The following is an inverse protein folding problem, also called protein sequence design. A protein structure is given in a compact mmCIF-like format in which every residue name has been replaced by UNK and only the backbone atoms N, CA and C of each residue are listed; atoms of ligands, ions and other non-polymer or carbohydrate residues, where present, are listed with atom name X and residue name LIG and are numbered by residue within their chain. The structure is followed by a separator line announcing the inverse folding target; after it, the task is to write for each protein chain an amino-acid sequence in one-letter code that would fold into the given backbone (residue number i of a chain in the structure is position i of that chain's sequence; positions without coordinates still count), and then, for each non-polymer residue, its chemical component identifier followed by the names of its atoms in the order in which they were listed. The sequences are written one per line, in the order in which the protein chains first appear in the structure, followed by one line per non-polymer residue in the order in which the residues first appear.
data_IF_994371134764
#
_entry.id   IF_994371134764
#
_cell.length_a   1.000
_cell.length_b   1.000
_cell.length_c   1.000
_cell.angle_alpha   90.00
_cell.angle_beta   90.00
_cell.angle_gamma   90.00
#
_symmetry.space_group_name_H-M   'P 1'
#
loop_
_entity.id
_entity.type
_entity.pdbx_description
1 polymer ?
#
# COMPACT_ATOMS: atom_id res chain seq x y z
N UNK A 1 5.42 -26.92 15.50
CA UNK A 1 6.73 -25.40 15.34
C UNK A 1 6.95 -25.06 14.34
N UNK A 2 5.90 -23.80 13.64
CA UNK A 2 6.02 -23.03 12.97
C UNK A 2 7.51 -22.38 12.45
N UNK A 3 8.17 -22.29 11.93
CA UNK A 3 9.19 -21.04 11.26
C UNK A 3 8.89 -20.65 10.21
N UNK A 4 8.26 -19.73 10.31
CA UNK A 4 7.79 -18.93 9.14
C UNK A 4 8.96 -17.77 8.96
N UNK A 5 9.45 -18.39 8.00
CA UNK A 5 10.87 -17.22 7.20
C UNK A 5 9.57 -16.09 6.75
N UNK A 6 9.59 -14.88 7.64
CA UNK A 6 10.83 -14.04 7.70
C UNK A 6 11.65 -14.60 6.18
N UNK A 7 11.86 -13.96 5.38
CA UNK A 7 12.81 -13.12 4.96
C UNK A 7 13.51 -12.36 5.87
N UNK A 8 14.56 -13.22 6.10
CA UNK A 8 15.46 -12.44 7.44
C UNK A 8 15.91 -11.00 6.80
N UNK A 9 14.56 -9.94 7.41
CA UNK A 9 14.92 -8.39 7.34
C UNK A 9 16.16 -8.62 8.59
N UNK A 10 16.25 -9.55 9.61
CA UNK A 10 17.27 -9.62 10.60
C UNK A 10 18.97 -9.97 9.81
N UNK A 11 18.72 -10.08 8.36
CA UNK A 11 20.05 -9.32 7.65
C UNK A 11 19.73 -8.32 6.89
N UNK A 12 18.67 -7.59 6.80
CA UNK A 12 18.29 -6.16 6.54
C UNK A 12 19.95 -5.79 7.09
N UNK A 13 21.29 -5.38 6.23
CA UNK A 13 22.36 -5.26 6.56
C UNK A 13 22.07 -3.91 7.27
N UNK A 14 22.75 -3.78 8.60
CA UNK A 14 22.78 -2.70 9.06
C UNK A 14 23.68 -1.63 8.01
N UNK A 15 23.12 -1.45 7.13
CA UNK A 15 23.01 -0.41 6.42
C UNK A 15 23.91 1.31 7.09
N UNK A 16 25.10 1.15 7.61
CA UNK A 16 25.55 1.75 8.44
C UNK A 16 25.46 3.27 6.69
N UNK A 17 24.69 4.45 7.02
CA UNK A 17 24.56 5.39 6.39
C UNK A 17 26.20 6.12 6.56
N UNK A 18 27.05 5.64 6.00
CA UNK A 18 28.28 6.34 5.63
C UNK A 18 28.38 7.01 5.09
N UNK A 19 28.26 8.65 5.10
CA UNK A 19 28.45 9.89 4.35
C UNK A 19 29.92 10.31 4.05
N UNK A 20 29.62 9.75 2.69
CA UNK A 20 30.60 10.07 1.85
C UNK A 20 29.78 10.99 0.58
N UNK A 21 30.88 11.90 1.03
CA UNK A 21 31.01 13.81 0.56
C UNK A 21 31.01 13.17 -1.14
N UNK A 22 29.79 13.86 -2.16
CA UNK A 22 30.09 14.48 -3.19
C UNK A 22 31.41 15.26 -3.43
N UNK A 23 32.45 15.06 -4.58
CA UNK A 23 32.98 16.19 -5.65
C UNK A 23 32.48 15.35 -7.02
N UNK A 24 31.60 16.80 -7.56
CA UNK A 24 30.86 16.41 -8.83
C UNK A 24 32.17 16.65 -9.92
N UNK A 25 32.60 15.95 -10.71
CA UNK A 25 33.28 16.22 -12.28
C UNK A 25 32.14 15.96 -13.59
N UNK A 26 31.44 16.72 -13.69
CA UNK A 26 30.93 16.57 -15.09
C UNK A 26 31.90 16.52 -16.04
N UNK A 27 30.79 15.34 -16.87
CA UNK A 27 31.28 14.61 -18.27
C UNK A 27 30.53 14.96 -19.17
N UNK A 28 29.93 16.40 -19.52
CA UNK A 28 29.87 16.43 -20.94
C UNK A 28 29.86 15.17 -21.74
N UNK A 29 28.70 14.81 -22.22
CA UNK A 29 29.18 14.20 -23.94
C UNK A 29 27.47 13.54 -24.49
N UNK A 30 27.44 14.93 -25.39
CA UNK A 30 27.37 14.50 -26.62
C UNK A 30 25.94 14.37 -27.13
N UNK A 31 25.20 15.62 -27.88
CA UNK A 31 23.89 15.09 -28.80
C UNK A 31 24.17 13.80 -30.03
N UNK A 32 22.97 13.63 -30.15
CA UNK A 32 22.26 13.22 -31.53
C UNK A 32 21.92 11.92 -31.53
N UNK A 33 20.39 12.00 -31.79
CA UNK A 33 19.86 10.36 -32.42
C UNK A 33 18.38 10.95 -32.54
N UNK A 34 17.64 11.74 -33.63
CA UNK A 34 16.37 11.66 -34.53
C UNK A 34 16.03 10.22 -35.04
N UNK A 35 14.69 10.40 -34.71
CA UNK A 35 13.51 9.19 -35.59
C UNK A 35 13.27 8.32 -35.07
N UNK A 36 11.56 8.43 -34.86
CA UNK A 36 10.71 7.42 -35.20
C UNK A 36 9.68 7.31 -34.47
N UNK A 37 8.53 8.37 -34.63
CA UNK A 37 6.89 8.30 -34.45
C UNK A 37 6.06 7.18 -34.76
N UNK A 38 6.31 6.21 -34.35
CA UNK A 38 5.16 4.98 -34.69
C UNK A 38 3.67 5.44 -34.72
N UNK A 39 3.20 5.67 -35.78
CA UNK A 39 1.79 5.71 -35.47
C UNK A 39 1.00 4.88 -35.55
N UNK A 40 0.54 4.85 -34.01
CA UNK A 40 -0.08 3.80 -33.94
C UNK A 40 -1.84 4.40 -34.27
N UNK A 41 -2.40 4.21 -35.19
CA UNK A 41 -3.87 4.02 -35.34
C UNK A 41 -4.60 3.30 -34.34
N UNK A 42 -5.07 3.48 -33.04
CA UNK A 42 -5.98 2.75 -32.48
C UNK A 42 -7.54 3.39 -32.22
N UNK A 43 -8.07 3.02 -32.52
CA UNK A 43 -10.05 3.72 -32.56
C UNK A 43 -10.53 4.40 -31.50
N UNK A 44 -11.47 5.70 -32.02
CA UNK A 44 -12.26 6.61 -31.15
C UNK A 44 -13.36 5.59 -30.19
N UNK A 45 -13.21 5.29 -29.11
CA UNK A 45 -14.07 4.62 -28.19
C UNK A 45 -14.96 5.81 -27.50
N UNK A 46 -16.56 6.17 -27.37
CA UNK A 46 -17.30 6.88 -27.29
C UNK A 46 -16.90 8.01 -25.98
N UNK A 47 -17.28 8.84 -26.34
CA UNK A 47 -17.73 9.89 -25.32
C UNK A 47 -18.87 9.86 -24.28
N UNK A 48 -19.56 9.18 -23.28
CA UNK A 48 -19.90 9.07 -22.32
C UNK A 48 -20.46 10.93 -22.23
N UNK A 49 -21.46 11.06 -22.57
CA UNK A 49 -22.25 11.91 -22.07
C UNK A 49 -22.17 13.13 -20.79
N UNK A 50 -21.96 13.79 -20.13
CA UNK A 50 -22.16 14.82 -19.19
C UNK A 50 -23.76 15.07 -19.23
N UNK A 51 -24.17 14.40 -17.87
CA UNK A 51 -25.47 15.31 -17.98
C UNK A 51 -26.11 15.55 -16.73
N UNK A 52 -26.04 17.12 -16.71
CA UNK A 52 -26.00 17.73 -15.29
C UNK A 52 -26.80 18.79 -15.89
N UNK A 53 -28.32 18.95 -15.88
CA UNK A 53 -28.99 20.30 -15.39
C UNK A 53 -30.45 19.71 -15.59
N UNK A 54 -31.43 20.16 -14.42
CA UNK A 54 -32.43 21.54 -14.56
C UNK A 54 -33.70 20.86 -14.79
N UNK A 55 -34.03 20.83 -13.12
CA UNK A 55 -35.54 21.00 -13.09
C UNK A 55 -36.50 22.35 -13.78
N UNK A 56 -37.21 22.36 -14.70
CA UNK A 56 -38.64 23.24 -14.75
C UNK A 56 -39.03 22.74 -16.11
N UNK A 57 -40.65 22.42 -15.53
CA UNK A 57 -42.00 22.41 -16.20
C UNK A 57 -41.99 22.63 -18.15
N UNK A 58 -43.25 21.94 -18.64
CA UNK A 58 -44.01 22.16 -19.49
C UNK A 58 -43.61 21.63 -20.68
N UNK A 59 -44.48 20.47 -20.87
CA UNK A 59 -45.54 19.93 -21.83
C UNK A 59 -45.15 19.93 -23.09
N UNK A 60 -45.64 18.66 -23.90
CA UNK A 60 -45.48 17.70 -24.92
C UNK A 60 -46.06 16.47 -25.31
N UNK A 61 -47.01 16.03 -25.85
CA UNK A 61 -48.04 15.28 -26.49
C UNK A 61 -47.49 14.12 -26.37
N UNK A 62 -47.44 12.92 -26.45
CA UNK A 62 -48.29 12.03 -26.72
C UNK A 62 -47.32 11.22 -27.69
N UNK A 63 -46.54 10.41 -27.69
CA UNK A 63 -45.86 9.01 -28.16
C UNK A 63 -46.50 7.53 -27.93
N UNK A 64 -46.78 6.57 -29.08
CA UNK A 64 -48.12 5.85 -29.33
C UNK A 64 -47.32 4.66 -28.22
N UNK A 65 -48.01 3.64 -27.39
CA UNK A 65 -48.02 2.56 -27.11
C UNK A 65 -47.48 1.56 -28.30
N UNK A 66 -46.65 1.54 -28.09
CA UNK A 66 -45.30 0.04 -29.39
C UNK A 66 -45.60 -0.92 -28.56
N UNK A 67 -46.80 -2.24 -28.75
CA UNK A 67 -46.22 -3.76 -28.97
C UNK A 67 -44.97 -4.09 -27.69
N UNK A 68 -45.66 -4.76 -27.09
CA UNK A 68 -45.24 -6.07 -26.69
C UNK A 68 -44.96 -7.28 -27.60
N UNK A 69 -44.12 -7.46 -27.62
CA UNK A 69 -43.48 -8.61 -28.39
C UNK A 69 -41.97 -8.67 -28.48
N UNK A 70 -41.78 -10.09 -27.59
CA UNK A 70 -40.54 -10.37 -26.83
C UNK A 70 -39.48 -10.83 -27.91
N UNK A 71 -38.92 -9.54 -27.60
CA UNK A 71 -37.33 -9.76 -28.41
C UNK A 71 -37.01 -10.13 -27.14
N UNK A 72 -36.46 -11.59 -27.21
CA UNK A 72 -34.71 -12.16 -26.52
C UNK A 72 -33.56 -11.41 -26.93
N UNK A 73 -33.58 -10.11 -25.77
CA UNK A 73 -32.19 -9.37 -25.64
C UNK A 73 -31.15 -10.25 -25.77
N UNK A 74 -30.59 -10.02 -27.05
CA UNK A 74 -29.09 -10.59 -27.21
C UNK A 74 -28.28 -10.28 -26.05
N UNK A 75 -28.23 -11.46 -25.19
CA UNK A 75 -27.25 -11.07 -23.63
C UNK A 75 -26.06 -10.60 -24.55
N UNK A 76 -25.72 -9.46 -24.08
CA UNK A 76 -24.48 -8.73 -24.48
C UNK A 76 -23.42 -9.65 -24.11
N UNK A 77 -22.83 -10.18 -25.46
CA UNK A 77 -21.47 -10.60 -25.33
C UNK A 77 -20.70 -10.49 -24.68
N UNK A 78 -20.73 -11.35 -23.33
CA UNK A 78 -19.55 -11.44 -22.20
C UNK A 78 -18.62 -11.32 -22.85
N UNK A 79 -17.79 -10.33 -23.26
CA UNK A 79 -16.40 -10.17 -23.96
C UNK A 79 -15.30 -10.93 -23.10
N UNK A 80 -14.74 -12.21 -23.12
CA UNK A 80 -13.34 -12.20 -23.34
C UNK A 80 -12.76 -11.69 -21.75
N UNK A 81 -12.35 -11.97 -20.99
CA UNK A 81 -11.70 -11.59 -20.21
C UNK A 81 -11.36 -13.19 -19.03
N UNK A 82 -10.80 -14.11 -20.31
CA UNK A 82 -9.99 -14.87 -19.09
C UNK A 82 -8.47 -14.59 -18.97
N UNK A 83 -8.38 -13.65 -18.12
CA UNK A 83 -7.01 -12.82 -17.81
C UNK A 83 -6.37 -14.43 -16.78
N UNK A 84 -5.85 -14.90 -18.38
CA UNK A 84 -4.80 -16.35 -17.40
C UNK A 84 -3.29 -15.79 -17.24
N UNK A 85 -3.48 -14.83 -16.44
CA UNK A 85 -2.16 -13.57 -16.10
C UNK A 85 -1.67 -13.70 -14.79
N UNK A 86 -0.72 -14.06 -14.40
CA UNK A 86 0.42 -14.05 -12.95
C UNK A 86 -0.14 -12.72 -12.87
N UNK A 87 -0.52 -12.49 -11.09
CA UNK A 87 -0.58 -10.88 -10.65
C UNK A 87 -2.30 -10.81 -10.83
N UNK A 88 -3.13 -11.25 -11.57
CA UNK A 88 -4.73 -10.73 -11.48
C UNK A 88 -5.38 -11.04 -10.57
N UNK A 89 -6.40 -10.09 -10.13
CA UNK A 89 -6.91 -9.82 -9.17
C UNK A 89 -8.18 -11.11 -9.22
N UNK A 90 -8.76 -11.79 -8.37
CA UNK A 90 -9.11 -12.92 -8.43
C UNK A 90 -10.19 -12.65 -6.98
N UNK A 91 -11.49 -13.66 -7.49
CA UNK A 91 -12.26 -13.97 -6.14
C UNK A 91 -12.26 -15.43 -5.95
N UNK A 92 -12.04 -16.08 -7.30
CA UNK A 92 -11.96 -17.81 -7.02
C UNK A 92 -11.03 -18.66 -8.45
N UNK A 93 -10.76 -19.46 -8.24
CA UNK A 93 -10.15 -20.52 -9.14
C UNK A 93 -10.47 -20.07 -10.84
N UNK A 94 -11.90 -19.67 -11.28
CA UNK A 94 -12.22 -19.33 -12.40
C UNK A 94 -11.99 -18.23 -12.88
N UNK A 95 -11.88 -17.11 -11.98
CA UNK A 95 -11.24 -15.69 -12.48
C UNK A 95 -9.74 -15.89 -13.35
N UNK A 96 -9.22 -16.60 -12.57
CA UNK A 96 -7.58 -17.23 -13.42
C UNK A 96 -7.75 -18.12 -14.89
N UNK A 97 -8.83 -18.17 -15.42
CA UNK A 97 -9.11 -19.41 -16.34
C UNK A 97 -9.04 -20.69 -16.39
N UNK A 98 -8.55 -21.40 -14.79
CA UNK A 98 -8.55 -22.19 -14.57
C UNK A 98 -7.16 -23.36 -15.18
N UNK A 99 -7.22 -24.38 -15.26
CA UNK A 99 -5.75 -25.26 -15.51
C UNK A 99 -4.56 -25.32 -14.37
N UNK A 100 -3.72 -24.66 -14.47
CA UNK A 100 -2.33 -24.74 -13.37
C UNK A 100 -2.58 -23.83 -12.80
N UNK A 101 -3.40 -22.16 -12.88
CA UNK A 101 -4.12 -21.39 -11.74
C UNK A 101 -4.81 -21.47 -10.84
N UNK A 102 -4.42 -20.90 -9.75
CA UNK A 102 -5.27 -20.63 -9.00
C UNK A 102 -5.50 -19.46 -8.59
N UNK A 103 -6.73 -18.92 -7.72
CA UNK A 103 -6.80 -17.66 -7.31
C UNK A 103 -6.17 -17.82 -5.46
N UNK A 104 -5.02 -17.25 -4.85
CA UNK A 104 -5.24 -17.02 -3.62
C UNK A 104 -5.73 -15.94 -2.76
N UNK A 105 -7.09 -16.10 -2.63
CA UNK A 105 -7.98 -15.33 -1.84
C UNK A 105 -7.19 -14.56 -0.31
N UNK A 106 -7.81 -13.44 0.37
CA UNK A 106 -7.20 -13.08 1.45
C UNK A 106 -7.92 -13.94 2.61
N UNK A 107 -8.90 -15.22 2.13
CA UNK A 107 -8.95 -16.05 3.51
C UNK A 107 -8.30 -17.31 3.14
N UNK A 108 -7.27 -17.63 2.34
CA UNK A 108 -6.42 -18.56 2.29
C UNK A 108 -5.72 -19.39 3.36
N UNK A 109 -5.44 -20.47 3.56
CA UNK A 109 -4.88 -21.01 4.21
C UNK A 109 -3.48 -21.07 4.28
N UNK A 110 -2.76 -20.75 5.38
CA UNK A 110 -1.18 -20.13 5.65
C UNK A 110 -1.26 -18.43 5.58
N UNK A 111 -1.76 -18.13 4.34
CA UNK A 111 -1.84 -16.17 4.55
C UNK A 111 -2.35 -16.25 2.99
N UNK A 112 -3.81 -15.27 2.61
CA UNK A 112 -3.79 -14.88 1.80
C UNK A 112 -3.75 -13.24 1.53
N UNK A 113 -3.50 -13.42 0.10
CA UNK A 113 -3.31 -11.95 -0.79
C UNK A 113 -4.42 -10.64 -0.78
N UNK A 114 -4.10 -9.82 -0.64
CA UNK A 114 -5.81 -8.62 -0.63
C UNK A 114 -6.07 -8.79 -1.84
N UNK A 115 -7.74 -8.52 -1.77
CA UNK A 115 -8.43 -8.64 -2.78
C UNK A 115 -8.40 -9.83 -3.98
N UNK A 116 -7.24 -11.16 -3.47
CA UNK A 116 -6.70 -11.90 -4.29
C UNK A 116 -5.88 -12.11 -5.88
N UNK A 117 -5.05 -12.55 -5.74
CA UNK A 117 -4.46 -12.74 -6.96
C UNK A 117 -4.05 -14.50 -7.40
N UNK A 118 -4.30 -14.28 -8.81
CA UNK A 118 -3.91 -15.13 -9.81
C UNK A 118 -2.37 -15.86 -9.39
N UNK A 119 -2.04 -16.70 -9.04
CA UNK A 119 -0.61 -17.99 -9.39
C UNK A 119 -0.72 -19.15 -9.61
N UNK A 120 0.13 -19.29 -9.65
CA UNK A 120 0.07 -21.33 -9.65
C UNK A 120 1.57 -21.60 -8.91
N UNK A 121 1.47 -22.58 -8.27
CA UNK A 121 2.54 -23.12 -7.74
C UNK A 121 3.37 -23.84 -8.67
N UNK A 122 4.95 -23.24 -8.37
CA UNK A 122 6.17 -23.91 -8.75
C UNK A 122 7.80 -24.04 -8.03
N UNK A 123 8.23 -24.59 -8.84
CA UNK A 123 9.69 -25.43 -8.14
C UNK A 123 11.32 -24.28 -8.81
N UNK A 124 10.72 -23.44 -9.79
CA UNK A 124 11.75 -22.98 -10.70
C UNK A 124 11.04 -21.71 -11.34
N UNK A 125 11.67 -20.83 -11.54
CA UNK A 125 11.59 -19.44 -13.13
C UNK A 125 10.48 -20.37 -14.32
N UNK A 126 11.22 -21.32 -14.53
CA UNK A 126 10.55 -21.92 -15.99
C UNK A 126 9.33 -22.16 -15.91
N UNK A 127 8.20 -22.59 -14.78
CA UNK A 127 7.39 -23.06 -14.80
C UNK A 127 6.66 -22.12 -15.02
N UNK A 128 6.86 -20.40 -14.57
CA UNK A 128 5.80 -19.09 -14.25
C UNK A 128 6.07 -18.96 -15.49
N UNK A 129 6.63 -19.07 -16.56
CA UNK A 129 6.53 -18.09 -18.16
C UNK A 129 7.58 -17.28 -18.50
N UNK A 130 7.09 -16.29 -19.15
CA UNK A 130 8.27 -15.38 -19.31
C UNK A 130 8.14 -14.37 -18.26
N UNK A 131 6.61 -14.36 -17.76
CA UNK A 131 6.50 -13.02 -17.10
C UNK A 131 6.01 -13.36 -15.52
N UNK A 132 6.88 -14.08 -15.25
CA UNK A 132 6.83 -14.36 -13.87
C UNK A 132 8.05 -15.25 -13.21
N UNK A 133 8.44 -15.19 -12.08
CA UNK A 133 9.75 -15.88 -11.41
C UNK A 133 8.82 -16.72 -9.83
N UNK A 134 9.64 -17.56 -9.54
CA UNK A 134 9.25 -18.42 -8.77
C UNK A 134 10.00 -18.42 -7.22
N UNK A 135 9.11 -18.00 -6.71
CA UNK A 135 9.34 -16.92 -5.41
C UNK A 135 9.11 -18.37 -3.62
N UNK A 136 9.67 -18.74 -3.28
CA UNK A 136 9.55 -19.80 -1.75
C UNK A 136 9.36 -19.13 -0.74
N UNK A 137 8.27 -18.44 -0.27
CA UNK A 137 7.79 -18.14 0.71
C UNK A 137 8.04 -18.26 2.15
N UNK A 138 8.41 -19.68 2.16
CA UNK A 138 8.69 -20.36 2.95
C UNK A 138 9.90 -21.61 3.35
N UNK A 139 10.42 -21.10 2.66
CA UNK A 139 12.03 -22.97 2.76
C UNK A 139 11.12 -24.26 2.58
N UNK A 140 10.03 -24.28 1.22
CA UNK A 140 9.22 -25.29 1.44
C UNK A 140 9.90 -25.26 -0.25
N UNK A 141 9.95 -26.80 -0.53
CA UNK A 141 10.20 -26.92 -1.90
C UNK A 141 9.58 -26.64 -3.04
N UNK A 142 8.55 -25.80 -2.85
CA UNK A 142 7.20 -25.40 -3.53
C UNK A 142 6.72 -23.92 -3.33
N UNK A 143 7.02 -23.31 -4.21
CA UNK A 143 6.94 -21.80 -4.16
C UNK A 143 5.96 -21.18 -5.18
N UNK A 144 5.42 -20.16 -5.24
CA UNK A 144 4.46 -19.46 -5.95
C UNK A 144 5.18 -18.80 -7.39
N UNK A 145 4.25 -19.07 -8.11
CA UNK A 145 4.69 -17.81 -9.64
C UNK A 145 4.16 -16.51 -9.21
N UNK A 146 5.34 -15.63 -8.86
CA UNK A 146 5.35 -13.68 -9.04
C UNK A 146 4.99 -13.18 -10.23
N UNK A 147 4.22 -12.31 -10.47
CA UNK A 147 4.67 -11.65 -11.86
C UNK A 147 5.78 -10.65 -11.83
N UNK A 148 6.63 -10.89 -12.64
CA UNK A 148 7.76 -10.10 -12.82
C UNK A 148 7.95 -8.60 -13.19
N UNK A 149 8.33 -8.13 -12.60
CA UNK A 149 8.24 -6.45 -12.84
C UNK A 149 10.05 -6.03 -12.70
N UNK A 150 10.24 -4.97 -13.56
CA UNK A 150 10.99 -4.15 -13.88
C UNK A 150 11.08 -3.07 -12.54
N UNK A 151 12.45 -2.86 -11.39
CA UNK A 151 12.40 -1.85 -10.58
C UNK A 151 13.01 -0.37 -10.99
N UNK A 152 11.83 0.44 -10.87
CA UNK A 152 12.86 1.52 -11.68
C UNK A 152 12.26 2.55 -12.64
N UNK A 153 11.90 1.61 -13.85
CA UNK A 153 10.84 1.45 -14.39
C UNK A 153 9.36 2.01 -14.42
N UNK A 154 8.24 2.18 -15.09
CA UNK A 154 8.29 3.60 -16.10
C UNK A 154 8.90 5.19 -15.53
N UNK A 155 9.83 5.44 -15.55
CA UNK A 155 10.18 6.80 -14.83
C UNK A 155 8.99 8.34 -15.81
N UNK A 156 7.79 8.47 -14.81
CA UNK A 156 7.05 9.36 -15.64
C UNK A 156 5.50 9.83 -15.06
N UNK A 157 4.88 8.81 -14.12
CA UNK A 157 3.65 8.94 -13.95
C UNK A 157 3.46 8.78 -12.45
N UNK A 158 2.27 9.64 -12.33
CA UNK A 158 2.50 9.96 -10.48
C UNK A 158 1.51 8.96 -10.26
N UNK A 159 0.97 8.14 -11.27
CA UNK A 159 0.12 6.70 -10.61
C UNK A 159 1.09 5.34 -11.52
N UNK A 160 0.08 4.57 -10.66
CA UNK A 160 0.75 3.60 -10.52
C UNK A 160 0.98 2.75 -11.90
N UNK A 161 1.62 2.29 -13.13
CA UNK A 161 1.64 1.63 -13.96
C UNK A 161 1.07 0.83 -14.11
N UNK A 162 0.03 0.52 -15.33
CA UNK A 162 -0.95 -1.04 -15.55
C UNK A 162 -0.20 -1.99 -15.84
N UNK A 163 1.20 -1.65 -16.35
CA UNK A 163 2.22 -2.68 -16.67
C UNK A 163 2.87 -3.28 -16.00
N UNK A 164 2.96 -2.82 -14.45
CA UNK A 164 3.96 -3.12 -13.44
C UNK A 164 2.48 -3.20 -12.04
N UNK A 165 2.66 -4.21 -11.93
CA UNK A 165 1.69 -5.52 -10.87
C UNK A 165 0.75 -4.67 -11.64
N UNK A 166 -0.06 -5.05 -12.60
CA UNK A 166 -1.29 -4.79 -12.61
C UNK A 166 -1.72 -3.06 -12.44
N UNK A 167 -0.78 -2.38 -12.08
CA UNK A 167 -1.20 -1.07 -11.46
C UNK A 167 -2.06 -1.27 -10.09
N UNK A 168 -1.71 -2.65 -9.43
CA UNK A 168 -2.09 -2.54 -8.14
C UNK A 168 -1.43 -1.90 -7.04
N UNK A 169 -2.04 -1.67 -6.14
CA UNK A 169 -1.83 -0.40 -4.86
C UNK A 169 -1.96 -1.52 -3.60
N UNK A 170 -1.95 -3.02 -4.00
CA UNK A 170 -1.77 -4.15 -3.45
C UNK A 170 -0.95 -4.85 -3.56
N UNK A 171 -0.22 -4.18 -4.58
CA UNK A 171 1.03 -5.36 -4.89
C UNK A 171 1.92 -4.32 -5.39
N UNK A 172 3.26 -4.46 -4.95
CA UNK A 172 4.77 -3.96 -5.56
C UNK A 172 5.76 -4.47 -5.63
N UNK A 173 6.85 -3.69 -6.80
CA UNK A 173 7.96 -4.52 -7.10
C UNK A 173 8.85 -4.09 -6.20
N UNK A 174 8.94 -5.65 -5.93
CA UNK A 174 9.98 -5.96 -4.89
C UNK A 174 11.53 -6.23 -5.85
N UNK A 175 12.64 -6.39 -5.56
CA UNK A 175 13.98 -6.46 -6.04
C UNK A 175 14.03 -8.17 -5.48
N UNK A 176 14.40 -9.07 -6.89
CA UNK A 176 14.88 -10.18 -6.64
C UNK A 176 15.82 -10.75 -5.40
N UNK A 177 15.69 -11.77 -4.96
CA UNK A 177 17.05 -12.29 -4.52
C UNK A 177 18.15 -12.82 -5.52
N UNK A 178 19.43 -12.33 -5.75
CA UNK A 178 20.30 -13.24 -6.47
C UNK A 178 20.73 -14.49 -6.03
N UNK A 179 21.86 -15.30 -6.64
CA UNK A 179 22.17 -16.52 -6.04
C UNK A 179 23.15 -16.26 -4.94
N UNK A 180 23.93 -14.96 -4.81
CA UNK A 180 24.38 -14.95 -3.46
C UNK A 180 23.32 -14.82 -2.08
N UNK A 181 22.28 -14.23 -2.42
CA UNK A 181 21.71 -13.74 -1.51
C UNK A 181 21.74 -12.15 -1.33
N UNK A 182 21.96 -11.44 -2.53
CA UNK A 182 22.31 -10.00 -2.70
C UNK A 182 20.81 -9.94 -3.26
N UNK A 183 20.24 -8.69 -2.85
CA UNK A 183 19.27 -7.65 -4.02
C UNK A 183 19.78 -7.85 -4.89
N UNK A 184 19.10 -7.73 -5.89
CA UNK A 184 18.96 -7.73 -7.69
C UNK A 184 17.79 -7.09 -7.97
N UNK A 185 18.74 -5.68 -8.08
CA UNK A 185 17.35 -4.48 -8.60
C UNK A 185 17.40 -4.74 -10.44
N UNK A 186 17.64 -5.46 -10.91
CA UNK A 186 17.52 -6.24 -12.14
C UNK A 186 16.30 -6.81 -12.82
N UNK A 187 15.96 -7.55 -11.58
CA UNK A 187 14.80 -8.76 -11.46
C UNK A 187 14.30 -8.34 -10.64
N UNK A 188 12.39 -8.42 -10.66
CA UNK A 188 11.85 -7.55 -9.29
C UNK A 188 10.19 -8.50 -9.28
N UNK A 189 9.83 -8.92 -8.62
CA UNK A 189 8.76 -9.70 -8.13
C UNK A 189 7.39 -8.59 -7.87
N UNK A 190 6.16 -8.81 -8.43
CA UNK A 190 4.84 -7.89 -7.73
C UNK A 190 4.68 -9.20 -6.39
N UNK A 191 5.26 -8.38 -5.13
CA UNK A 191 5.04 -9.19 -4.23
C UNK A 191 3.68 -7.88 -3.76
N UNK A 192 2.73 -9.19 -2.55
CA UNK A 192 1.77 -8.76 -2.16
C UNK A 192 1.78 -7.60 -0.78
N UNK A 193 1.42 -6.37 -0.50
CA UNK A 193 1.50 -5.39 0.51
C UNK A 193 -0.28 -5.52 0.56
N UNK A 194 -0.83 -5.84 2.02
CA UNK A 194 -1.70 -5.61 2.63
C UNK A 194 -1.75 -3.99 3.04
N UNK A 195 -2.74 -3.31 3.37
CA UNK A 195 -2.24 -1.65 4.14
C UNK A 195 -3.24 -2.09 4.64
N UNK A 196 -4.42 -2.34 4.78
CA UNK A 196 -5.47 -2.09 6.17
C UNK A 196 -6.20 -3.72 6.46
N UNK A 197 -7.09 -3.85 7.21
CA UNK A 197 -8.05 -5.06 7.26
C UNK A 197 -9.06 -4.76 6.38
N UNK A 198 -9.29 -3.86 5.84
CA UNK A 198 -10.35 -4.20 4.79
C UNK A 198 -10.28 -4.33 3.69
N UNK A 199 -8.75 -4.29 3.40
CA UNK A 199 -8.37 -5.02 2.22
C UNK A 199 -7.98 -6.65 1.89
N UNK A 200 -8.67 -6.95 3.62
CA UNK A 200 -8.09 -8.84 3.79
C UNK A 200 -9.69 -8.81 4.17
N UNK A 201 -11.04 -8.60 4.33
CA UNK A 201 -11.99 -8.54 4.47
C UNK A 201 -12.39 -9.50 5.75
N UNK A 202 -12.08 -10.90 6.05
CA UNK A 202 -12.20 -11.32 7.28
C UNK A 202 -11.16 -11.36 8.20
N UNK A 203 -10.24 -11.78 7.55
CA UNK A 203 -9.14 -11.52 7.95
C UNK A 203 -8.35 -10.01 8.12
N UNK A 204 -6.97 -10.31 8.77
CA UNK A 204 -6.43 -8.88 9.07
C UNK A 204 -5.00 -8.96 8.21
N UNK A 205 -4.78 -7.40 7.95
CA UNK A 205 -3.31 -7.46 7.29
C UNK A 205 -2.44 -7.70 8.38
N UNK A 206 -1.02 -8.53 7.92
CA UNK A 206 -0.09 -8.45 8.36
C UNK A 206 1.10 -7.73 7.70
N UNK A 207 1.57 -6.13 8.27
CA UNK A 207 1.96 -5.21 7.53
C UNK A 207 3.38 -6.22 7.23
N UNK A 208 3.94 -6.74 8.45
CA UNK A 208 5.14 -7.43 7.97
C UNK A 208 5.50 -8.11 7.17
N UNK A 209 4.95 -9.09 6.62
CA UNK A 209 4.47 -9.91 5.50
C UNK A 209 4.20 -9.39 4.19
N UNK A 210 2.91 -8.54 4.41
CA UNK A 210 2.41 -7.94 3.11
C UNK A 210 1.02 -8.65 3.11
N UNK A 211 0.81 -9.93 4.07
CA UNK A 211 -0.44 -10.53 3.40
C UNK A 211 -1.54 -10.74 4.40
N UNK A 212 -2.64 -11.35 4.29
CA UNK A 212 -3.94 -11.06 5.00
C UNK A 212 -3.30 -12.30 5.90
N UNK A 213 -3.85 -12.49 7.48
CA UNK A 213 -3.63 -13.40 8.37
C UNK A 213 -4.83 -13.82 9.14
N UNK A 214 -5.29 -14.83 9.42
CA UNK A 214 -6.49 -15.19 10.02
C UNK A 214 -6.63 -14.31 11.70
N UNK A 215 -4.93 -14.33 11.84
CA UNK A 215 -5.12 -13.97 13.32
C UNK A 215 -4.36 -12.36 13.32
N UNK A 216 -4.86 -11.61 14.31
CA UNK A 216 -4.43 -9.86 14.02
C UNK A 216 -2.59 -9.99 14.29
N UNK A 217 -2.20 -9.06 13.91
CA UNK A 217 -0.96 -8.74 13.98
C UNK A 217 -0.24 -8.55 15.56
N UNK A 218 0.36 -9.10 16.51
CA UNK A 218 0.77 -8.34 17.41
C UNK A 218 1.74 -7.20 17.56
N UNK A 219 1.82 -6.61 18.37
CA UNK A 219 3.04 -5.08 18.26
C UNK A 219 2.31 -4.23 18.49
N UNK A 220 3.98 -2.65 17.79
CA UNK A 220 3.31 -1.71 18.22
C UNK A 220 2.96 -1.42 17.29
N UNK A 221 1.64 -0.16 16.96
CA UNK A 221 1.08 0.47 15.58
C UNK A 221 2.30 1.28 15.17
N UNK A 222 1.98 1.66 13.43
CA UNK A 222 2.77 2.57 12.61
C UNK A 222 2.38 3.66 13.57
N UNK A 223 3.84 4.41 13.58
CA UNK A 223 4.44 6.29 14.22
C UNK A 223 4.64 5.52 15.43
N UNK A 224 4.44 4.40 16.41
CA UNK A 224 4.93 4.35 17.49
C UNK A 224 6.20 4.50 17.92
N UNK A 225 6.81 4.59 18.89
CA UNK A 225 8.36 4.95 19.30
C UNK A 225 8.95 3.09 19.48
N UNK A 226 9.66 3.25 19.02
CA UNK A 226 10.47 1.59 19.25
C UNK A 226 12.09 1.79 19.64
N UNK A 227 12.65 0.77 20.27
CA UNK A 227 13.83 0.94 20.24
C UNK A 227 14.87 0.02 19.66
N UNK A 228 15.41 0.47 18.74
CA UNK A 228 16.11 -0.96 17.97
C UNK A 228 17.48 -0.47 18.06
N UNK A 229 18.35 -1.21 18.83
CA UNK A 229 19.85 -0.30 18.91
C UNK A 229 20.36 -1.04 17.75
N UNK A 230 21.19 -0.59 16.81
CA UNK A 230 22.21 -0.64 15.65
C UNK A 230 22.44 -1.87 14.92
N UNK A 231 22.47 -2.93 15.75
CA UNK A 231 23.13 -4.00 15.43
C UNK A 231 21.85 -5.33 15.35
N UNK A 232 21.14 -5.32 16.06
CA UNK A 232 19.98 -6.38 16.22
C UNK A 232 19.04 -5.71 16.61
N UNK A 233 17.87 -5.91 15.75
CA UNK A 233 16.34 -5.30 15.87
C UNK A 233 15.41 -7.23 16.20
N UNK A 234 16.25 -7.70 16.69
CA UNK A 234 15.76 -9.27 16.99
C UNK A 234 14.25 -9.46 17.90
N UNK A 235 14.65 -7.96 18.91
CA UNK A 235 13.06 -7.48 19.91
C UNK A 235 12.74 -6.60 19.16
N UNK A 236 12.04 -6.15 17.76
CA UNK A 236 11.53 -5.25 17.46
C UNK A 236 10.24 -5.50 17.43
N UNK A 237 9.51 -4.61 18.41
CA UNK A 237 8.42 -4.69 18.84
C UNK A 237 7.07 -3.85 18.19
N UNK A 238 7.43 -4.01 17.33
CA UNK A 238 6.63 -3.21 16.01
C UNK A 238 6.13 -4.54 15.24
N UNK A 239 5.15 -4.10 14.73
CA UNK A 239 3.72 -5.14 13.91
C UNK A 239 4.56 -5.43 12.53
N UNK A 240 5.05 -4.73 11.83
CA UNK A 240 6.20 -4.48 11.05
C UNK A 240 7.42 -4.28 11.22
N UNK A 241 8.34 -3.57 11.29
CA UNK A 241 9.45 -2.80 11.46
C UNK A 241 9.85 -2.01 11.91
N UNK A 242 10.70 -1.74 13.09
CA UNK A 242 11.67 -0.09 13.79
C UNK A 242 12.58 0.23 12.65
N UNK A 243 12.19 1.33 12.35
CA UNK A 243 13.38 1.99 11.64
C UNK A 243 13.97 2.94 12.32
N UNK A 244 15.03 2.78 12.43
CA UNK A 244 15.81 3.17 13.20
C UNK A 244 16.10 4.96 13.18
N UNK A 245 16.00 5.77 13.77
CA UNK A 245 16.67 7.22 13.81
C UNK A 245 17.73 7.21 13.42
N UNK A 246 18.39 8.54 13.02
CA UNK A 246 19.75 9.03 12.85
C UNK A 246 20.77 8.47 14.20
N UNK A 247 19.99 8.52 15.64
CA UNK A 247 20.97 8.72 16.49
C UNK A 247 21.09 7.08 16.85
N UNK A 248 20.38 6.53 16.03
CA UNK A 248 20.54 4.64 17.05
C UNK A 248 20.27 4.36 17.88
N UNK A 249 19.18 5.09 19.07
CA UNK A 249 19.07 4.49 19.92
C UNK A 249 17.38 4.58 20.05
N UNK A 250 16.72 5.32 19.60
CA UNK A 250 15.41 5.33 19.05
C UNK A 250 15.22 5.22 17.65
N UNK A 251 13.64 4.53 17.26
CA UNK A 251 13.23 4.69 16.07
C UNK A 251 11.77 4.81 16.48
N UNK A 252 11.13 3.95 15.40
CA UNK A 252 9.87 4.66 14.82
C UNK A 252 9.58 3.24 14.04
N UNK A 253 8.06 2.62 14.09
CA UNK A 253 7.24 1.26 13.90
C UNK A 253 7.02 2.09 12.70
N UNK A 254 7.26 1.56 11.47
CA UNK A 254 6.95 1.74 9.92
C UNK A 254 6.59 0.58 9.26
N UNK A 255 5.82 0.60 8.07
CA UNK A 255 5.22 -0.20 7.22
C UNK A 255 5.91 -0.44 5.94
N UNK A 256 5.93 -1.18 5.15
CA UNK A 256 6.20 -1.53 3.90
C UNK A 256 5.36 -0.49 2.69
N UNK A 257 5.33 -0.30 2.04
CA UNK A 257 4.65 0.44 0.77
C UNK A 257 4.99 0.95 -0.80
N UNK A 258 4.16 1.40 -1.61
CA UNK A 258 4.41 1.00 -2.73
C UNK A 258 4.57 2.84 -3.52
N UNK A 259 5.36 2.87 -3.61
CA UNK A 259 6.00 4.58 -3.83
C UNK A 259 4.91 4.64 -5.37
N UNK A 260 4.53 6.38 -5.16
CA UNK A 260 3.77 6.50 -5.55
C UNK A 260 2.58 6.30 -5.68
N UNK A 261 2.16 5.91 -4.57
CA UNK A 261 0.84 5.90 -4.12
C UNK A 261 0.22 6.80 -3.40
N UNK A 262 0.84 8.41 -3.36
CA UNK A 262 0.77 9.52 -2.63
C UNK A 262 -0.82 9.99 -2.93
N UNK A 263 -2.14 9.21 -3.61
CA UNK A 263 -3.39 9.63 -3.72
C UNK A 263 -4.36 8.33 -3.12
N UNK A 264 -3.96 7.71 -2.86
CA UNK A 264 -4.96 6.48 -2.30
C UNK A 264 -4.68 6.80 -0.20
N UNK A 265 -5.77 7.33 -0.01
CA UNK A 265 -6.09 7.09 1.48
C UNK A 265 -5.68 5.85 2.17
N UNK A 266 -4.75 5.75 3.25
CA UNK A 266 -4.46 4.71 3.77
C UNK A 266 -3.27 3.84 2.80
N UNK A 267 -2.04 4.65 2.23
CA UNK A 267 -1.00 3.82 1.75
C UNK A 267 -0.03 3.44 2.64
N UNK A 268 -0.24 4.35 4.10
CA UNK A 268 0.67 4.56 4.89
C UNK A 268 -0.56 4.17 6.28
N UNK A 269 -0.38 2.98 7.19
CA UNK A 269 -0.88 3.35 8.29
C UNK A 269 -2.87 2.72 8.29
N UNK A 270 -2.68 2.07 9.12
CA UNK A 270 -4.56 1.96 9.54
C UNK A 270 -5.40 2.90 9.70
N UNK A 271 -5.65 3.77 8.78
CA UNK A 271 -6.23 5.11 8.96
C UNK A 271 -7.24 4.94 10.01
N UNK A 272 -7.19 4.51 11.14
CA UNK A 272 -8.37 4.36 12.26
C UNK A 272 -9.16 5.84 12.14
N UNK A 273 -8.64 7.11 11.99
CA UNK A 273 -9.19 8.19 12.04
C UNK A 273 -9.82 9.08 10.52
N UNK A 274 -9.51 8.43 10.01
CA UNK A 274 -10.08 9.08 8.33
C UNK A 274 -8.97 10.14 7.50
N UNK A 275 -8.06 10.63 8.19
CA UNK A 275 -7.08 11.72 7.65
C UNK A 275 -5.59 10.85 6.99
N UNK A 276 -5.26 11.19 6.10
CA UNK A 276 -3.90 10.37 5.63
C UNK A 276 -2.56 11.31 6.47
N UNK A 277 -2.53 9.98 7.54
CA UNK A 277 -2.31 10.16 8.48
C UNK A 277 -0.26 10.17 7.95
N UNK A 278 0.32 9.61 7.19
CA UNK A 278 1.39 8.97 6.49
C UNK A 278 1.28 8.86 4.94
N UNK A 279 2.58 9.12 4.40
CA UNK A 279 3.29 9.22 3.20
C UNK A 279 4.06 7.66 3.15
N UNK A 280 4.50 7.40 1.46
CA UNK A 280 5.06 6.16 1.17
C UNK A 280 6.53 7.00 1.04
N UNK A 281 7.93 7.09 1.69
CA UNK A 281 8.99 7.52 1.46
C UNK A 281 9.69 6.46 0.75
N UNK A 282 10.19 6.35 -0.47
CA UNK A 282 11.32 5.13 -1.11
C UNK A 282 12.44 5.88 -0.74
N UNK A 283 12.59 7.26 -0.52
CA UNK A 283 13.96 7.16 -0.05
C UNK A 283 14.75 7.36 1.05
N UNK A 284 13.84 6.47 1.96
CA UNK A 284 14.39 6.29 3.75
C UNK A 284 14.82 5.23 3.58
N UNK A 285 15.13 3.81 2.88
CA UNK A 285 15.41 2.77 3.11
C UNK A 285 16.97 2.46 1.98
N UNK A 286 16.85 3.10 0.74
CA UNK A 286 17.97 2.23 -0.25
C UNK A 286 18.81 3.69 -1.32
N UNK A 287 18.91 4.87 -0.36
CA UNK A 287 19.66 5.42 -0.67
C UNK A 287 21.53 5.54 -0.48
N UNK A 288 21.20 4.36 0.48
CA UNK A 288 23.21 3.51 0.08
C UNK A 288 23.40 3.59 -1.24
N UNK A 289 24.45 3.88 -1.80
CA UNK A 289 25.21 3.25 -2.68
C UNK A 289 24.70 3.32 -3.94
N UNK A 290 24.07 4.55 -4.64
CA UNK A 290 23.71 5.12 -6.22
C UNK A 290 22.70 3.51 -6.92
N UNK A 291 21.73 3.21 -5.67
CA UNK A 291 20.48 2.36 -6.38
C UNK A 291 19.50 3.03 -7.47
N UNK A 292 19.43 2.32 -8.22
CA UNK A 292 18.55 3.33 -9.44
C UNK A 292 17.10 4.00 -8.56
N UNK A 293 16.88 4.83 -9.32
CA UNK A 293 15.63 5.83 -8.78
C UNK A 293 14.66 4.97 -8.80
N UNK A 294 14.11 5.17 -7.65
CA UNK A 294 12.82 4.25 -7.21
C UNK A 294 11.38 5.10 -8.12
N UNK A 295 10.90 4.32 -8.98
CA UNK A 295 9.94 4.33 -10.07
C UNK A 295 8.16 4.21 -8.68
N UNK A 296 7.42 5.06 -9.45
CA UNK A 296 6.04 4.81 -8.85
C UNK A 296 5.96 3.37 -9.18
N UNK A 297 4.79 2.66 -8.01
CA UNK A 297 4.76 0.80 -8.49
C UNK A 297 6.10 0.12 -7.76
N UNK A 298 7.12 0.78 -7.22
CA UNK A 298 8.04 -0.01 -6.23
C UNK A 298 7.83 -0.22 -4.86
N UNK A 299 8.09 -1.13 -4.36
CA UNK A 299 8.25 -1.27 -2.83
C UNK A 299 8.59 -1.39 -2.05
N UNK A 300 9.38 -0.20 -2.11
CA UNK A 300 10.50 0.02 -1.56
C UNK A 300 10.30 0.90 -0.41
N UNK A 301 9.37 1.48 -0.21
CA UNK A 301 8.89 2.56 0.79
C UNK A 301 8.63 2.21 2.05
N UNK A 302 8.90 2.73 3.30
CA UNK A 302 8.52 3.21 3.98
C UNK A 302 7.72 3.79 4.60
N UNK A 303 6.36 3.66 5.26
CA UNK A 303 5.87 4.72 6.23
C UNK A 303 6.21 6.11 6.75
N UNK A 304 6.27 6.83 6.41
CA UNK A 304 6.54 7.92 7.34
C UNK A 304 5.27 9.20 7.58
N UNK A 305 5.30 9.59 8.79
CA UNK A 305 3.90 9.83 9.40
C UNK A 305 3.70 11.98 8.81
N UNK A 306 2.96 12.17 8.34
CA UNK A 306 2.93 13.50 7.67
C UNK A 306 2.35 14.32 8.47
N UNK A 307 3.24 15.59 8.39
CA UNK A 307 3.34 16.61 9.90
C UNK A 307 3.08 18.02 8.89
N UNK A 308 1.97 19.38 9.21
CA UNK A 308 2.39 20.76 8.90
C UNK A 308 3.31 21.11 10.13
N UNK A 309 3.75 20.26 11.41
CA UNK A 309 4.41 20.81 11.88
C UNK A 309 5.33 20.14 13.16
N UNK A 310 6.02 20.40 13.90
CA UNK A 310 6.81 19.60 14.96
C UNK A 310 6.03 18.69 15.94
N UNK A 311 4.59 19.59 16.38
CA UNK A 311 3.79 19.25 17.80
C UNK A 311 2.66 17.98 17.03
N UNK A 312 2.40 18.14 16.02
CA UNK A 312 1.79 16.67 15.10
C UNK A 312 2.43 15.79 14.94
N UNK A 313 3.81 15.28 15.45
CA UNK A 313 4.68 14.37 15.12
C UNK A 313 4.85 13.36 16.87
N UNK A 314 4.06 11.91 16.32
CA UNK A 314 4.39 11.30 17.15
C UNK A 314 5.58 10.83 17.94
N UNK A 315 6.77 11.24 17.45
CA UNK A 315 8.13 11.01 17.46
C UNK A 315 8.90 11.43 16.50
N UNK A 316 9.74 12.10 16.89
CA UNK A 316 11.17 12.65 15.78
C UNK A 316 10.57 14.24 15.99
N UNK A 317 11.28 14.95 14.96
CA UNK A 317 10.83 16.50 13.99
C UNK A 317 9.68 16.36 13.33
N UNK A 318 9.43 17.22 12.71
CA UNK A 318 8.77 17.47 11.67
C UNK A 318 9.87 18.05 10.44
N UNK A 319 10.21 17.49 9.62
CA UNK A 319 10.78 17.89 8.93
C UNK A 319 10.34 18.39 7.44
N UNK A 320 10.66 19.32 6.40
CA UNK A 320 9.97 19.96 5.45
C UNK A 320 9.96 19.06 4.05
N UNK A 321 9.28 18.67 3.82
CA UNK A 321 9.14 18.03 1.96
C UNK A 321 9.78 18.72 0.96
N UNK A 322 9.77 19.79 1.29
CA UNK A 322 10.04 21.08 -0.18
C UNK A 322 11.51 20.96 0.05
N UNK A 323 12.30 20.78 1.15
CA UNK A 323 13.61 20.69 1.05
C UNK A 323 13.70 19.45 0.77
N UNK A 324 13.60 18.79 1.38
CA UNK A 324 13.70 17.05 1.28
C UNK A 324 13.67 16.87 -0.56
N UNK A 325 13.01 17.25 -1.31
CA UNK A 325 12.64 16.48 -2.32
C UNK A 325 13.47 18.56 -3.31
N UNK A 326 13.57 19.37 -2.51
CA UNK A 326 14.69 20.26 -2.71
C UNK A 326 13.79 21.35 -4.07
N UNK A 327 12.00 21.24 -4.06
CA UNK A 327 11.06 21.55 -4.64
C UNK A 327 10.19 22.65 -3.81
N UNK A 328 10.04 23.54 -4.06
CA UNK A 328 9.09 24.42 -3.36
C UNK A 328 7.42 24.22 -3.63
N UNK A 329 6.80 23.71 -2.69
CA UNK A 329 5.30 22.89 -2.59
C UNK A 329 5.30 22.03 -3.22
N UNK A 330 6.23 21.02 -3.18
CA UNK A 330 6.41 19.60 -3.26
C UNK A 330 5.16 18.74 -1.93
N UNK A 331 5.51 19.54 -1.08
CA UNK A 331 4.64 18.59 0.35
C UNK A 331 3.47 18.52 0.38
N UNK A 332 2.76 19.92 -0.29
CA UNK A 332 1.42 20.45 -0.47
C UNK A 332 1.01 19.91 -1.61
N UNK A 333 1.67 20.23 -2.88
CA UNK A 333 1.26 19.38 -4.38
C UNK A 333 1.21 18.09 -3.80
N UNK A 334 2.09 17.05 -3.41
CA UNK A 334 1.48 16.13 -3.55
C UNK A 334 1.28 14.96 -2.43
N UNK A 335 1.12 15.31 -1.07
CA UNK A 335 0.86 14.92 0.04
C UNK A 335 0.07 15.69 0.98
N UNK A 336 -0.38 16.81 0.52
CA UNK A 336 -1.09 17.87 0.97
C UNK A 336 -1.18 18.36 2.58
N UNK A 337 0.45 17.79 2.78
CA UNK A 337 1.20 18.22 4.32
C UNK A 337 2.72 18.86 3.82
N UNK A 338 3.17 20.03 4.91
CA UNK A 338 4.39 20.42 4.65
C UNK A 338 5.60 19.54 4.72
N UNK A 339 5.29 18.88 5.57
CA UNK A 339 6.12 18.24 6.26
C UNK A 339 6.45 16.03 6.59
N UNK A 340 6.99 15.83 6.91
CA UNK A 340 7.62 14.57 7.74
C UNK A 340 8.08 14.36 8.87
N UNK A 341 7.47 13.49 9.87
CA UNK A 341 7.58 12.83 10.91
C UNK A 341 9.22 11.99 11.05
N UNK A 342 10.31 12.23 11.10
CA UNK A 342 11.08 11.39 11.09
C UNK A 342 12.32 11.83 11.86
N UNK A 343 13.77 11.28 12.18
CA UNK A 343 15.03 11.41 12.40
C UNK A 343 15.85 11.89 11.69
N UNK A 344 16.01 12.82 10.60
CA UNK A 344 16.62 13.39 9.80
C UNK A 344 17.81 13.97 10.06
N UNK A 345 19.47 13.56 9.61
CA UNK A 345 20.28 14.00 10.08
C UNK A 345 20.82 15.46 9.76
N UNK A 346 21.29 16.12 10.65
CA UNK A 346 21.92 17.47 10.68
C UNK A 346 21.60 17.86 9.33
N UNK A 347 20.71 19.06 8.97
CA UNK A 347 20.90 19.88 7.74
C UNK A 347 19.48 20.37 6.82
N UNK A 348 18.25 19.45 7.00
CA UNK A 348 17.07 19.27 6.94
C UNK A 348 16.19 20.78 7.87
N UNK A 349 15.51 21.43 7.00
CA UNK A 349 14.71 22.15 7.95
C UNK A 349 13.76 21.93 8.54
N UNK A 350 13.18 21.82 10.09
CA UNK A 350 12.57 21.34 11.12
C UNK A 350 11.26 22.89 10.75
N UNK A 351 9.92 22.33 10.44
CA UNK A 351 8.65 22.76 11.14
C UNK A 351 8.85 22.65 12.08
N UNK A 352 9.05 23.77 13.24
CA UNK A 352 9.07 23.69 14.42
C UNK A 352 8.27 24.63 15.06
N UNK A 353 7.12 25.32 13.87
CA UNK A 353 5.86 26.34 14.30
C UNK A 353 4.21 25.89 13.99
N UNK A 354 3.62 25.45 14.11
CA UNK A 354 2.03 24.90 13.54
C UNK A 354 1.85 26.72 13.37
N UNK A 355 1.87 27.08 12.39
CA UNK A 355 1.49 28.50 12.10
C UNK A 355 0.35 28.55 11.00
N UNK A 356 0.05 27.36 11.03
CA UNK A 356 -2.10 27.27 10.05
C UNK A 356 -2.60 26.99 11.46
N UNK A 357 -4.33 27.49 10.75
CA UNK A 357 -5.38 26.85 11.61
C UNK A 357 -5.63 25.63 11.12
N UNK A 358 -4.46 24.96 10.67
CA UNK A 358 -4.80 23.13 10.32
C UNK A 358 -5.29 22.80 11.50
N UNK A 359 -6.24 21.59 11.07
CA UNK A 359 -7.57 21.39 11.73
C UNK A 359 -6.88 20.46 12.86
N UNK A 360 -7.04 20.53 14.13
CA UNK A 360 -6.44 19.66 15.24
C UNK A 360 -5.66 18.09 15.14
N UNK A 361 -4.68 17.95 14.82
CA UNK A 361 -4.43 16.45 14.44
C UNK A 361 -5.25 15.27 15.45
N UNK A 362 -5.99 14.75 14.68
CA UNK A 362 -6.44 13.69 15.45
C UNK A 362 -5.77 13.36 16.47
N UNK A 363 -5.71 12.75 17.12
CA UNK A 363 -5.21 12.26 18.72
C UNK A 363 -5.47 10.92 17.89
N UNK A 364 -4.16 10.16 17.47
CA UNK A 364 -4.40 9.16 17.64
C UNK A 364 -5.26 7.70 18.10
N UNK A 365 -6.28 7.14 17.54
CA UNK A 365 -7.46 6.69 18.23
C UNK A 365 -6.60 6.04 19.27
N UNK A 366 -6.64 5.71 20.53
CA UNK A 366 -6.42 4.58 21.76
C UNK A 366 -7.17 3.12 20.41
N UNK A 367 -6.47 2.28 20.61
CA UNK A 367 -6.47 1.21 19.20
C UNK A 367 -7.82 0.76 20.65
N UNK A 368 -8.67 0.15 19.87
CA UNK A 368 -10.17 -0.31 20.68
C UNK A 368 -9.70 -1.58 20.76
N UNK A 369 -9.68 -1.86 22.73
CA UNK A 369 -9.72 -3.45 23.16
C UNK A 369 -10.76 -3.79 22.26
N UNK A 370 -10.13 -5.45 21.71
CA UNK A 370 -11.07 -6.41 21.03
C UNK A 370 -11.92 -6.86 21.81
N UNK A 371 -12.63 -6.84 21.58
CA UNK A 371 -14.29 -6.81 22.47
C UNK A 371 -13.92 -8.27 22.86
N UNK A 372 -13.96 -8.79 24.51
CA UNK A 372 -13.36 -9.75 24.57
C UNK A 372 -15.03 -10.83 23.99
N UNK A 373 -14.74 -11.46 23.51
CA UNK A 373 -16.05 -12.88 23.02
C UNK A 373 -16.79 -13.17 24.25
N UNK A 374 -18.26 -12.19 24.27
CA UNK A 374 -18.74 -12.28 25.53
C UNK A 374 -19.48 -14.40 25.29
N UNK A 375 -18.86 -14.87 26.74
CA UNK A 375 -19.46 -15.70 26.53
C UNK A 375 -20.28 -16.11 26.39
N UNK A 376 -21.74 -17.30 25.68
CA UNK A 376 -22.75 -17.08 25.38
C UNK A 376 -23.89 -17.17 26.96
N UNK A 377 -23.79 -16.62 27.74
CA UNK A 377 -25.08 -16.64 28.82
C UNK A 377 -26.29 -17.03 28.54
N UNK A 378 -26.31 -18.12 29.25
CA UNK A 378 -27.60 -18.88 29.49
C UNK A 378 -28.61 -18.39 30.35
N UNK A 379 -30.27 -18.66 29.82
CA UNK A 379 -31.31 -18.47 29.95
C UNK A 379 -31.41 -17.04 31.33
N UNK A 380 -32.33 -15.79 31.34
CA UNK A 380 -32.81 -15.50 32.32
C UNK A 380 -33.74 -15.15 32.19
N UNK A 381 -34.74 -15.37 32.67
CA UNK A 381 -36.66 -15.39 32.72
C UNK A 381 -37.01 -14.07 32.64
N UNK A 382 -38.06 -13.92 32.54
CA UNK A 382 -38.31 -12.52 31.86
C UNK A 382 -39.17 -12.49 33.37
N UNK A 383 -39.16 -11.18 33.64
CA UNK A 383 -39.49 -10.01 34.84
C UNK A 383 -40.57 -9.33 34.05
N UNK A 384 -41.98 -9.64 34.77
CA UNK A 384 -42.88 -8.62 34.46
C UNK A 384 -42.72 -7.42 35.85
N UNK A 385 -43.13 -6.15 34.64
CA UNK A 385 -44.11 -5.38 35.54
C UNK A 385 -43.08 -4.68 36.54
N UNK A 386 -43.95 -3.10 36.49
CA UNK A 386 -43.62 -2.29 36.98
C UNK A 386 -43.60 -0.65 36.07
N UNK A 387 -44.92 -0.33 36.33
CA UNK A 387 -45.51 1.30 36.14
C UNK A 387 -45.51 2.14 37.10
N UNK A 388 -45.40 3.64 37.30
CA UNK A 388 -45.47 4.20 37.76
C UNK A 388 -44.33 5.84 37.98
N UNK A 389 -44.59 7.08 37.50
CA UNK A 389 -44.70 8.37 37.46
C UNK A 389 -43.87 8.93 38.10
N UNK A 390 -43.58 10.01 37.89
CA UNK A 390 -42.25 11.09 38.12
C UNK A 390 -42.38 12.60 37.49
N UNK A 391 -42.97 13.44 37.79
CA UNK A 391 -43.15 14.51 36.71
C UNK A 391 -41.50 15.72 36.63
N UNK A 392 -40.90 16.10 35.63
CA UNK A 392 -40.77 17.93 36.19
C UNK A 392 -39.95 17.97 37.07
N UNK A 393 -38.82 18.98 36.68
CA UNK A 393 -38.12 19.81 37.86
C UNK A 393 -37.06 20.28 36.50
N UNK A 394 -37.36 21.89 36.06
CA UNK A 394 -36.45 22.73 35.61
C UNK A 394 -35.94 23.67 36.43
N UNK A 395 -34.40 24.60 36.22
CA UNK A 395 -33.95 25.50 36.76
C UNK A 395 -32.29 24.65 37.38
N UNK A 396 -31.41 25.54 37.38
CA UNK A 396 -31.27 26.93 36.68
C UNK A 396 -29.85 26.85 35.52
#
# INVERSE_FOLDING_TARGET
MKKLLLLSVGSLVAMSVGMMGCSSDSKDSGSGGSGGTVNVTGGTGGQGGSGNTGNTTSGGNGGSAGSTTGGTGAGGSGGSFVQTELGATCASDTDCGGGEFSCITPDAEGGGIARGMCTKNCTSDSECGASGHCSSNDGTTQGLCYEACTFGEPAGANALDPNKCHGRNDLGCFPDTDANGDLDFTRGNCVPLCRNDEDCGPSYCNPSSGICEATAPTGLDYGAPCSCTTADCSDDPCKSFCLGGASGADGTCTELCVNGDVQTPGACGSATSGQQDGACLSGLVFNADGAPDTAVGDALGACAQLCDCEGECRSGNCYSLDELFGQTGAGQTLYQRDGVCYDFPAGVAILSACSGTGGAGGTGGTGGTAGTGGTAGTGGTAGTGGTTGGAAGTSN
#
